data_IF_863095861322
#
_entry.id   IF_863095861322
#
_cell.length_a   1.000
_cell.length_b   1.000
_cell.length_c   1.000
_cell.angle_alpha   90.00
_cell.angle_beta   90.00
_cell.angle_gamma   90.00
#
_symmetry.space_group_name_H-M   'P 1'
#
loop_
_entity.id
_entity.type
_entity.pdbx_description
1 polymer ?
#
# COMPACT_ATOMS: atom_id res chain seq x y z
N UNK A 1 -29.25 -10.81 33.63
CA UNK A 1 -28.98 -9.23 33.38
C UNK A 1 -28.16 -9.78 31.91
N UNK A 2 -28.26 -9.62 31.08
CA UNK A 2 -27.37 -9.42 29.79
C UNK A 2 -26.10 -8.08 29.82
N UNK A 3 -24.99 -9.04 29.67
CA UNK A 3 -23.87 -8.07 29.44
C UNK A 3 -23.41 -6.99 28.15
N UNK A 4 -23.90 -6.25 28.25
CA UNK A 4 -23.67 -5.02 26.92
C UNK A 4 -22.80 -5.17 26.68
N UNK A 5 -22.62 -5.68 25.28
CA UNK A 5 -21.85 -5.53 24.44
C UNK A 5 -21.40 -3.97 23.52
N UNK A 6 -20.62 -3.38 24.43
CA UNK A 6 -20.87 -2.07 24.07
C UNK A 6 -19.37 -2.18 23.19
N UNK A 7 -19.75 -1.42 22.03
CA UNK A 7 -18.80 -0.46 20.74
C UNK A 7 -17.39 -0.50 21.18
N UNK A 8 -16.82 -2.02 20.78
CA UNK A 8 -15.69 -1.54 20.69
C UNK A 8 -15.24 -0.88 19.47
N UNK A 9 -14.49 0.64 19.12
CA UNK A 9 -13.92 1.37 18.30
C UNK A 9 -12.87 0.72 17.29
N UNK A 10 -13.63 0.64 16.04
CA UNK A 10 -12.61 -0.06 15.44
C UNK A 10 -11.26 0.35 15.18
N UNK A 11 -9.81 -0.45 15.71
CA UNK A 11 -8.68 -0.44 15.70
C UNK A 11 -8.08 0.20 14.43
N UNK A 12 -8.33 -0.02 13.48
CA UNK A 12 -8.14 0.69 12.19
C UNK A 12 -8.50 2.11 12.32
N UNK A 13 -7.17 2.77 12.36
CA UNK A 13 -7.26 4.63 12.20
C UNK A 13 -7.62 4.53 10.70
N UNK A 14 -9.07 4.16 10.27
CA UNK A 14 -9.78 4.99 9.10
C UNK A 14 -9.99 6.39 9.34
N UNK A 15 -9.59 7.03 8.56
CA UNK A 15 -9.58 8.58 8.19
C UNK A 15 -11.24 7.69 8.21
N UNK A 16 -12.08 9.10 8.36
CA UNK A 16 -13.19 9.35 7.94
C UNK A 16 -13.40 9.28 6.79
N UNK A 17 -13.60 8.86 5.78
CA UNK A 17 -13.93 9.32 4.54
C UNK A 17 -14.49 10.57 4.52
N UNK A 18 -13.92 11.64 4.07
CA UNK A 18 -14.28 13.38 4.00
C UNK A 18 -15.30 12.55 2.55
N UNK A 19 -16.61 13.71 3.26
CA UNK A 19 -17.84 13.67 2.23
C UNK A 19 -17.79 14.04 1.16
N UNK A 20 -17.98 13.26 0.60
CA UNK A 20 -17.65 13.28 -1.05
C UNK A 20 -18.55 14.03 -1.40
N UNK A 21 -17.82 15.18 -2.00
CA UNK A 21 -18.65 16.69 -2.80
C UNK A 21 -18.88 15.69 -4.30
N UNK A 22 -20.18 16.10 -4.77
CA UNK A 22 -20.53 15.84 -6.28
C UNK A 22 -19.60 15.54 -7.31
N UNK A 23 -17.97 15.94 -7.06
CA UNK A 23 -16.33 15.74 -8.00
C UNK A 23 -15.91 14.21 -7.32
N UNK A 24 -16.06 13.77 -6.31
CA UNK A 24 -15.66 12.31 -5.99
C UNK A 24 -16.37 11.05 -6.21
N UNK A 25 -16.82 11.31 -7.03
CA UNK A 25 -17.53 9.68 -7.74
C UNK A 25 -15.94 8.67 -8.21
N UNK A 26 -15.72 7.75 -7.26
CA UNK A 26 -14.67 7.49 -7.36
C UNK A 26 -14.93 6.06 -9.19
N UNK A 27 -14.20 6.17 -9.88
CA UNK A 27 -14.52 5.87 -11.38
C UNK A 27 -13.92 4.54 -11.21
N UNK A 28 -14.50 3.50 -11.62
CA UNK A 28 -14.33 2.05 -11.54
C UNK A 28 -12.94 1.62 -12.54
N UNK A 29 -12.10 1.20 -11.86
CA UNK A 29 -10.96 0.59 -13.14
C UNK A 29 -10.16 1.74 -12.71
N UNK A 30 -9.83 2.82 -12.09
CA UNK A 30 -9.05 4.20 -12.06
C UNK A 30 -8.75 4.24 -10.93
N UNK A 31 -7.27 4.17 -10.41
CA UNK A 31 -6.05 4.23 -9.53
C UNK A 31 -6.14 5.56 -8.94
N UNK A 32 -5.70 6.13 -8.19
CA UNK A 32 -5.46 7.70 -7.74
C UNK A 32 -3.81 7.56 -7.15
N UNK A 33 -3.23 8.94 -7.60
CA UNK A 33 -1.82 8.90 -7.19
C UNK A 33 -2.36 10.16 -5.85
N UNK A 34 -2.50 9.23 -4.57
CA UNK A 34 -2.71 10.00 -3.41
C UNK A 34 -1.75 10.69 -2.48
N UNK A 35 -0.48 10.81 -3.26
CA UNK A 35 0.79 11.27 -3.10
C UNK A 35 1.95 11.41 -4.52
N UNK A 36 1.84 12.25 -4.50
CA UNK A 36 3.21 12.13 -5.84
C UNK A 36 4.86 12.10 -5.21
N UNK A 37 5.48 11.40 -6.03
CA UNK A 37 6.99 11.25 -5.72
C UNK A 37 8.01 11.05 -6.68
N UNK A 38 9.30 10.75 -6.22
CA UNK A 38 10.45 10.36 -7.13
C UNK A 38 11.03 9.28 -7.42
N UNK A 39 11.27 9.12 -5.67
CA UNK A 39 12.31 7.67 -5.39
C UNK A 39 11.48 6.49 -5.80
N UNK A 40 10.30 6.06 -5.04
CA UNK A 40 9.90 4.75 -4.71
C UNK A 40 8.17 5.09 -5.48
N UNK A 41 7.82 4.25 -6.08
CA UNK A 41 6.44 4.04 -6.45
C UNK A 41 5.75 2.42 -5.08
N UNK A 42 4.97 3.35 -4.65
CA UNK A 42 4.44 2.92 -3.14
C UNK A 42 2.88 2.18 -4.07
N UNK A 43 2.57 0.81 -4.29
CA UNK A 43 1.32 0.43 -4.90
C UNK A 43 0.37 0.14 -3.48
N UNK A 44 -0.68 0.14 -3.00
CA UNK A 44 -1.69 -0.32 -2.17
C UNK A 44 -3.09 0.45 -2.59
N UNK A 45 -3.63 -0.73 -1.46
CA UNK A 45 -5.91 -0.67 -1.98
C UNK A 45 -5.80 -0.49 -0.69
N UNK A 46 -6.92 -0.23 0.25
CA UNK A 46 -8.19 -0.41 1.26
C UNK A 46 -7.42 0.36 2.10
N UNK A 47 -7.21 -0.45 3.39
CA UNK A 47 -6.80 -0.31 4.94
C UNK A 47 -5.43 0.49 4.48
N UNK A 48 -4.53 -0.55 4.33
CA UNK A 48 -3.06 0.11 4.32
C UNK A 48 -2.66 1.77 3.33
N UNK A 49 -3.87 2.48 2.97
CA UNK A 49 -3.77 3.53 2.45
C UNK A 49 -3.31 4.48 2.99
N UNK A 50 -3.74 4.27 4.19
CA UNK A 50 -3.23 5.30 5.31
C UNK A 50 -2.15 5.39 6.17
N UNK A 51 -1.50 4.11 6.34
CA UNK A 51 -0.29 3.94 6.44
C UNK A 51 0.59 4.09 5.95
N UNK A 52 0.37 3.52 4.42
CA UNK A 52 1.34 4.21 3.64
C UNK A 52 1.60 5.54 3.50
N UNK A 53 0.80 6.48 3.65
CA UNK A 53 0.82 7.97 3.62
C UNK A 53 1.53 8.29 4.84
N UNK A 54 1.32 8.02 5.90
CA UNK A 54 2.21 8.34 7.18
C UNK A 54 3.53 7.68 7.06
N UNK A 55 4.02 6.88 6.26
CA UNK A 55 5.29 6.23 6.04
C UNK A 55 5.84 7.31 4.84
N UNK A 56 5.28 7.42 3.85
CA UNK A 56 5.47 8.52 3.25
C UNK A 56 6.20 10.04 3.37
N UNK A 57 4.84 10.24 4.87
CA UNK A 57 5.45 11.59 4.95
C UNK A 57 6.60 11.39 6.39
N UNK A 58 6.79 10.04 6.89
CA UNK A 58 8.29 10.09 7.88
C UNK A 58 9.31 9.92 6.77
N UNK A 59 9.01 8.81 5.66
CA UNK A 59 10.29 9.06 5.02
C UNK A 59 11.07 10.45 4.65
N UNK A 60 10.18 10.92 4.03
CA UNK A 60 10.29 12.18 3.45
C UNK A 60 11.26 13.53 4.87
N UNK A 61 10.40 12.89 5.69
CA UNK A 61 10.69 13.97 7.08
C UNK A 61 12.51 14.03 7.55
N UNK A 62 12.47 11.80 7.59
CA UNK A 62 13.82 11.89 8.27
C UNK A 62 14.49 11.23 7.26
N UNK A 63 14.58 11.44 5.97
CA UNK A 63 15.37 10.32 4.88
C UNK A 63 15.34 11.47 3.85
N UNK A 64 14.77 12.02 3.88
CA UNK A 64 14.42 13.41 2.53
C UNK A 64 13.76 12.25 1.03
N UNK A 65 13.46 10.93 0.98
CA UNK A 65 12.84 10.13 0.55
C UNK A 65 11.34 10.36 -0.02
N UNK A 66 11.17 10.98 -1.15
CA UNK A 66 10.43 10.62 -1.97
C UNK A 66 9.34 9.76 -2.35
N UNK A 67 8.26 9.55 -1.51
CA UNK A 67 7.34 8.02 -2.64
C UNK A 67 6.32 8.47 -2.79
N UNK A 68 5.51 8.19 -4.39
CA UNK A 68 4.71 8.04 -5.14
C UNK A 68 3.58 7.14 -4.21
N UNK A 69 2.77 7.92 -3.60
CA UNK A 69 1.91 6.84 -3.28
C UNK A 69 0.52 6.37 -4.11
N UNK A 70 -0.20 5.28 -4.47
CA UNK A 70 -1.01 5.01 -5.94
C UNK A 70 -2.26 4.20 -4.90
N UNK A 71 -3.04 4.87 -4.89
CA UNK A 71 -4.21 3.96 -3.97
C UNK A 71 -4.87 3.43 -5.41
N UNK A 72 -5.12 2.02 -5.64
CA UNK A 72 -5.79 1.03 -6.79
C UNK A 72 -7.23 1.54 -6.72
N UNK A 73 -8.12 1.42 -5.63
CA UNK A 73 -9.04 1.62 -5.82
C UNK A 73 -10.17 0.45 -5.70
N UNK A 74 -9.66 -0.02 -7.38
CA UNK A 74 -10.36 -0.99 -7.51
C UNK A 74 -9.39 -1.94 -8.41
N UNK A 75 -9.41 -3.11 -8.30
CA UNK A 75 -8.53 -4.53 -8.02
C UNK A 75 -9.13 -5.15 -9.63
N UNK A 76 -10.22 -5.26 -9.85
CA UNK A 76 -10.86 -6.02 -10.94
C UNK A 76 -12.11 -4.61 -11.68
N UNK A 77 -11.99 -4.17 -13.01
CA UNK A 77 -10.24 -4.08 -13.59
C UNK A 77 -9.46 -3.55 -12.81
N UNK A 78 -8.13 -3.49 -13.51
CA UNK A 78 -7.18 -2.93 -12.53
C UNK A 78 -6.34 -1.69 -13.11
N UNK A 79 -5.93 -0.75 -12.91
CA UNK A 79 -5.46 0.64 -13.51
C UNK A 79 -3.87 0.30 -13.75
N UNK A 80 -3.44 -0.05 -14.74
CA UNK A 80 -2.15 -1.01 -14.44
C UNK A 80 -1.42 0.61 -15.29
N UNK A 81 -2.10 1.01 -16.13
CA UNK A 81 -1.77 1.92 -16.64
C UNK A 81 -0.78 2.85 -15.19
N UNK A 82 -2.10 3.55 -14.63
CA UNK A 82 -1.42 4.13 -13.79
C UNK A 82 -0.16 3.62 -12.82
N UNK A 83 -0.15 2.29 -12.76
CA UNK A 83 0.95 1.76 -11.65
C UNK A 83 2.26 1.50 -12.94
N UNK A 84 2.49 1.56 -14.01
CA UNK A 84 3.22 1.18 -14.71
C UNK A 84 4.22 2.59 -15.10
N UNK A 85 3.33 3.15 -15.51
CA UNK A 85 3.94 5.02 -15.91
C UNK A 85 4.58 5.83 -14.17
N UNK A 86 4.32 5.44 -13.18
CA UNK A 86 4.67 5.81 -11.66
C UNK A 86 6.04 5.14 -11.65
N UNK A 87 6.50 3.59 -11.79
CA UNK A 87 7.33 2.78 -11.78
C UNK A 87 8.79 3.31 -13.47
N UNK A 88 8.14 3.63 -14.45
CA UNK A 88 8.80 3.99 -15.21
C UNK A 88 9.58 5.52 -15.11
N UNK A 89 8.68 6.24 -13.67
CA UNK A 89 9.72 7.30 -13.47
C UNK A 89 10.56 7.12 -12.05
N UNK A 90 10.17 5.73 -11.31
CA UNK A 90 10.92 5.93 -9.86
C UNK A 90 11.49 4.98 -10.20
N UNK A 91 11.87 3.86 -11.18
CA UNK A 91 12.60 2.70 -11.04
C UNK A 91 12.43 1.30 -9.93
N UNK A 92 11.76 1.98 -9.13
CA UNK A 92 11.64 1.14 -7.80
C UNK A 92 9.85 0.77 -7.11
N UNK A 93 9.74 0.05 -6.99
CA UNK A 93 8.17 -0.51 -6.35
C UNK A 93 8.18 -1.41 -4.91
N UNK A 94 7.22 -1.12 -4.28
CA UNK A 94 7.25 -1.55 -3.04
C UNK A 94 5.31 -1.74 -3.32
N UNK A 95 4.69 -2.94 -3.31
CA UNK A 95 3.62 -3.17 -2.79
C UNK A 95 3.16 -3.48 -1.51
N UNK A 96 1.94 -2.80 -1.12
CA UNK A 96 2.12 -2.87 0.44
C UNK A 96 -0.08 -3.27 0.50
N UNK A 97 -0.36 -4.27 1.36
CA UNK A 97 -1.65 -4.52 1.32
C UNK A 97 -2.07 -5.70 2.69
N UNK A 98 -2.60 -5.63 2.84
CA UNK A 98 -3.15 -7.14 4.24
C UNK A 98 -2.95 -7.84 4.49
N UNK A 99 -3.44 -8.11 2.90
CA UNK A 99 -3.25 -9.70 2.74
C UNK A 99 -1.87 -10.66 3.03
N UNK A 100 -2.18 -11.92 3.58
CA UNK A 100 -1.07 -12.96 3.78
C UNK A 100 -0.04 -12.75 2.26
N UNK A 101 1.58 -13.45 2.49
CA UNK A 101 2.38 -12.72 1.53
C UNK A 101 2.23 -14.22 0.91
N UNK A 102 2.20 -15.24 0.97
CA UNK A 102 1.88 -16.13 -0.09
C UNK A 102 0.92 -16.25 -0.97
N UNK A 103 -0.41 -15.99 -0.63
CA UNK A 103 -1.81 -15.87 -1.35
C UNK A 103 -2.64 -14.93 -1.29
N UNK A 104 -2.18 -13.66 -1.48
CA UNK A 104 -2.87 -12.24 -1.08
C UNK A 104 -2.93 -11.87 -2.52
N UNK A 105 -3.83 -11.28 -2.70
CA UNK A 105 -3.64 -9.96 -4.32
C UNK A 105 -2.37 -9.44 -4.55
N UNK A 106 -1.52 -9.24 -3.74
CA UNK A 106 -0.06 -8.58 -3.79
C UNK A 106 0.87 -9.18 -4.92
N UNK A 107 0.68 -10.75 -4.61
CA UNK A 107 1.40 -11.71 -4.96
C UNK A 107 1.28 -11.39 -6.33
N UNK A 108 0.02 -11.68 -6.92
CA UNK A 108 -0.02 -11.60 -8.53
C UNK A 108 0.23 -10.28 -9.00
N UNK A 109 0.10 -8.94 -8.61
CA UNK A 109 0.53 -8.15 -8.89
C UNK A 109 1.75 -7.72 -8.94
N UNK A 110 2.22 -7.96 -7.94
CA UNK A 110 4.00 -8.30 -8.11
C UNK A 110 4.68 -9.05 -9.33
N UNK A 111 3.79 -9.91 -9.42
CA UNK A 111 4.21 -10.91 -10.92
C UNK A 111 3.95 -10.67 -12.35
N UNK A 112 2.32 -9.86 -12.17
CA UNK A 112 2.53 -9.36 -13.11
C UNK A 112 3.44 -7.66 -13.33
N UNK A 113 3.45 -7.17 -12.64
CA UNK A 113 4.91 -5.47 -12.44
C UNK A 113 5.99 -6.22 -12.83
N UNK A 114 6.61 -7.67 -12.35
CA UNK A 114 7.50 -8.79 -12.51
C UNK A 114 7.24 -8.93 -14.24
N UNK A 115 6.35 -9.16 -14.83
CA UNK A 115 6.25 -9.36 -16.53
C UNK A 115 6.56 -8.28 -16.87
N UNK A 116 5.59 -7.64 -16.37
CA UNK A 116 5.45 -6.28 -17.79
C UNK A 116 6.71 -5.39 -17.84
N UNK A 117 6.86 -4.70 -16.76
CA UNK A 117 7.81 -3.63 -15.94
C UNK A 117 9.71 -4.00 -15.47
N UNK A 118 10.08 -5.53 -16.12
CA UNK A 118 10.91 -6.38 -15.32
C UNK A 118 12.63 -4.98 -15.92
N UNK A 119 12.33 -4.74 -16.89
CA UNK A 119 13.44 -3.81 -17.80
C UNK A 119 13.24 -2.43 -17.14
N UNK A 120 12.51 -1.69 -16.56
CA UNK A 120 12.09 -0.44 -16.08
C UNK A 120 12.83 -0.49 -14.22
N UNK A 121 12.50 -1.89 -13.77
CA UNK A 121 12.90 -1.69 -12.27
C UNK A 121 14.79 -1.60 -12.21
N UNK A 122 14.81 -0.88 -11.19
CA UNK A 122 16.54 -0.12 -10.90
C UNK A 122 16.23 -1.57 -9.32
N UNK A 123 15.22 -2.13 -8.91
CA UNK A 123 15.61 -2.63 -7.75
C UNK A 123 15.12 -4.21 -7.51
N UNK A 124 14.57 -5.13 -6.73
CA UNK A 124 13.36 -6.27 -6.79
C UNK A 124 12.86 -5.67 -5.63
N UNK A 125 11.62 -6.20 -6.79
CA UNK A 125 10.07 -5.69 -6.34
C UNK A 125 10.03 -6.14 -4.86
N UNK A 126 9.55 -5.04 -3.69
CA UNK A 126 9.43 -5.65 -2.14
C UNK A 126 7.47 -6.08 -2.53
N UNK A 127 7.88 -6.83 -0.91
CA UNK A 127 6.18 -6.73 -0.89
C UNK A 127 6.04 -5.99 0.78
N UNK A 128 5.32 -5.35 1.24
CA UNK A 128 4.91 -4.94 2.64
C UNK A 128 3.67 -5.37 3.15
N UNK A 129 3.19 -6.66 3.47
CA UNK A 129 2.35 -7.31 3.94
C UNK A 129 1.86 -8.21 5.08
N UNK A 130 0.61 -8.84 5.01
CA UNK A 130 0.83 -9.71 6.25
C UNK A 130 1.42 -10.58 6.46
N UNK A 131 1.72 -11.47 7.58
CA UNK A 131 2.66 -12.77 7.89
C UNK A 131 1.46 -14.08 7.27
N UNK A 132 2.28 -15.19 7.01
CA UNK A 132 1.23 -16.34 6.36
C UNK A 132 1.20 -17.07 8.07
N UNK A 133 -0.28 -16.44 8.46
CA UNK A 133 -0.80 -17.42 9.47
C UNK A 133 -2.28 -16.84 8.92
N UNK A 134 -2.74 -17.83 9.85
CA UNK A 134 -4.49 -17.32 10.24
C UNK A 134 -4.65 -15.75 10.97
N UNK A 135 -5.64 -14.65 10.18
CA UNK A 135 -6.08 -13.91 10.67
C UNK A 135 -6.23 -13.79 12.58
N UNK A 136 -5.51 -13.45 12.73
CA UNK A 136 -5.35 -13.14 14.88
C UNK A 136 -6.72 -12.24 14.71
N UNK A 137 -7.20 -12.69 16.13
CA UNK A 137 -7.88 -12.16 17.05
C UNK A 137 -7.72 -10.31 17.42
N UNK A 138 -8.64 -9.68 17.00
CA UNK A 138 -8.21 -8.23 17.67
C UNK A 138 -7.24 -7.98 18.15
N UNK A 139 -7.06 -8.27 19.50
CA UNK A 139 -5.49 -7.60 20.05
C UNK A 139 -4.44 -7.98 19.97
N UNK A 140 -4.25 -8.91 18.35
CA UNK A 140 -3.13 -8.76 18.05
C UNK A 140 -2.82 -8.67 16.36
N UNK A 141 -4.31 -7.93 15.87
CA UNK A 141 -4.04 -7.17 14.92
C UNK A 141 -3.31 -6.24 14.09
N UNK A 142 -3.22 -5.21 15.11
CA UNK A 142 -1.82 -4.36 15.19
C UNK A 142 -0.16 -5.11 14.55
N UNK A 143 -0.15 -6.48 15.10
CA UNK A 143 1.06 -7.01 15.64
C UNK A 143 1.09 -7.64 13.62
N UNK A 144 -0.13 -8.02 13.37
CA UNK A 144 -0.54 -8.60 11.97
C UNK A 144 -0.01 -7.92 10.79
N UNK A 145 -1.04 -6.77 10.73
CA UNK A 145 -1.17 -5.87 9.89
C UNK A 145 0.38 -5.11 9.01
N UNK A 146 0.34 -4.48 7.77
CA UNK A 146 1.29 -4.01 7.78
C UNK A 146 1.43 -2.33 7.92
N UNK A 147 2.07 -2.05 8.52
CA UNK A 147 2.36 -0.78 9.51
C UNK A 147 2.91 0.26 8.90
N UNK A 148 3.28 1.73 9.02
CA UNK A 148 4.43 2.52 8.04
C UNK A 148 6.05 1.60 8.21
N UNK A 149 6.65 1.34 9.33
CA UNK A 149 7.45 0.63 9.52
C UNK A 149 7.73 -0.60 8.64
N UNK A 150 6.68 -1.79 8.75
CA UNK A 150 7.31 -2.52 7.57
C UNK A 150 7.35 -2.07 6.34
N UNK A 151 6.74 -0.97 5.48
CA UNK A 151 6.73 -0.18 4.32
C UNK A 151 8.19 0.35 4.66
N UNK A 152 8.48 1.36 5.36
CA UNK A 152 10.00 1.69 5.38
C UNK A 152 10.99 0.87 5.39
N UNK A 153 10.93 -0.36 5.91
CA UNK A 153 11.95 -1.18 6.05
C UNK A 153 11.91 -1.84 4.58
N UNK A 154 10.62 -2.14 3.46
CA UNK A 154 11.24 -2.14 2.34
C UNK A 154 12.00 -1.21 1.63
N UNK A 155 11.22 0.22 1.68
CA UNK A 155 11.81 1.71 1.01
C UNK A 155 13.19 1.09 1.04
N UNK A 156 13.53 1.06 1.98
CA UNK A 156 15.26 1.48 2.56
C UNK A 156 15.85 0.22 1.96
N UNK A 157 15.43 -0.78 2.10
CA UNK A 157 16.09 -2.08 1.22
C UNK A 157 15.85 -1.63 -0.68
N UNK A 158 15.13 -0.98 -1.21
CA UNK A 158 15.24 -0.96 -2.35
C UNK A 158 15.76 0.29 -2.87
N UNK A 159 16.18 0.90 -2.33
CA UNK A 159 16.97 2.29 -2.55
C UNK A 159 18.27 2.13 -2.35
N UNK A 160 18.88 0.67 -0.93
CA UNK A 160 19.91 1.01 -0.61
C UNK A 160 20.52 -0.43 -1.42
N UNK A 161 19.93 -0.61 -2.89
CA UNK A 161 20.40 -1.39 -3.33
C UNK A 161 21.27 -0.81 -4.56
N UNK A 162 22.61 -1.05 -4.71
CA UNK A 162 23.35 -0.32 -6.07
C UNK A 162 22.95 -0.78 -7.11
#
# INVERSE_FOLDING_TARGET
>A
MPADCRSGEPASGLIPPEPAGAEDSVTIGRALVRRPGTDVTVVTYGGPVGAALSAAEEAERQRGWSLEVIDLRSLVPLDFDTVAASIHRTGRCVVMHEGPRSLGYGAGLAARIQEEMFYELEAPLLRACGVDTPYPPARLERLWLPGPDRLLDCVERVLGQP
#
